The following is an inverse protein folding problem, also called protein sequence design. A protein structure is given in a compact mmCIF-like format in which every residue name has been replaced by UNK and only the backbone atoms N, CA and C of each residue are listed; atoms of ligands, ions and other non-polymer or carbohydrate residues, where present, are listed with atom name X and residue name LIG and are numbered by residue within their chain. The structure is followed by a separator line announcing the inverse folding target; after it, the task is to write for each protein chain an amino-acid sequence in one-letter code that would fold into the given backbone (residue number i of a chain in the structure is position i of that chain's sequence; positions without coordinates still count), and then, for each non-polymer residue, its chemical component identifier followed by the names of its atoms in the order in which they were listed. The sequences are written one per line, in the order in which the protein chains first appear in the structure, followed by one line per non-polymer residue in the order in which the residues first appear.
data_IF_914743534969
#
_entry.id   IF_914743534969
#
_cell.length_a   1.000
_cell.length_b   1.000
_cell.length_c   1.000
_cell.angle_alpha   90.00
_cell.angle_beta   90.00
_cell.angle_gamma   90.00
#
_symmetry.space_group_name_H-M   'P 1'
#
loop_
_entity.id
_entity.type
_entity.pdbx_description
1 polymer ?
#
# COMPACT_ATOMS: atom_id res chain seq x y z
N UNK A 1 -10.22 -1.21 -3.26
CA UNK A 1 -10.07 -2.94 -3.47
C UNK A 1 -11.43 -3.60 -2.76
N UNK A 2 -11.83 -4.56 -2.97
CA UNK A 2 -13.12 -5.29 -2.14
C UNK A 2 -12.72 -6.62 -2.10
N UNK A 3 -12.53 -7.22 -0.68
CA UNK A 3 -12.45 -8.82 -0.86
C UNK A 3 -13.38 -8.89 0.47
N UNK A 4 -14.17 -10.26 0.28
CA UNK A 4 -14.91 -11.09 0.75
C UNK A 4 -15.99 -10.32 1.56
N UNK A 5 -16.70 -9.15 0.41
CA UNK A 5 -17.91 -8.18 1.24
C UNK A 5 -17.26 -6.83 1.73
N UNK A 6 -15.51 -6.73 2.05
CA UNK A 6 -15.10 -5.65 2.91
C UNK A 6 -14.52 -4.67 1.63
N UNK A 7 -14.58 -3.53 1.91
CA UNK A 7 -13.99 -2.33 0.60
C UNK A 7 -13.02 -1.93 1.79
N UNK A 8 -11.18 -1.87 1.11
CA UNK A 8 -10.54 -1.70 1.60
C UNK A 8 -9.72 -0.48 0.89
N UNK A 9 -9.58 0.56 1.84
CA UNK A 9 -8.68 1.79 0.72
C UNK A 9 -7.22 1.26 1.71
N UNK A 10 -6.06 1.41 0.46
CA UNK A 10 -4.91 2.01 0.80
C UNK A 10 -3.94 2.82 0.41
N UNK A 11 -3.68 3.35 1.99
CA UNK A 11 -3.11 5.39 1.49
C UNK A 11 -4.63 5.94 0.60
N UNK A 12 -5.15 6.63 1.99
CA UNK A 12 -6.30 7.57 1.47
C UNK A 12 -5.95 8.62 0.71
N UNK A 13 -4.53 9.56 1.05
CA UNK A 13 -3.79 10.61 0.00
C UNK A 13 -3.92 12.12 0.64
N UNK A 14 -3.41 12.86 0.00
CA UNK A 14 -3.74 14.25 1.07
C UNK A 14 -4.75 14.88 0.02
N UNK A 15 -5.33 14.56 -1.10
CA UNK A 15 -6.28 15.45 -2.17
C UNK A 15 -7.43 14.59 -1.99
N UNK A 16 -8.14 15.32 -0.92
CA UNK A 16 -9.61 15.11 -0.89
C UNK A 16 -10.68 14.99 -2.03
N UNK A 17 -10.62 15.92 -3.00
CA UNK A 17 -11.38 16.27 -3.57
C UNK A 17 -11.20 15.38 -4.73
N UNK A 18 -10.07 14.67 -5.36
CA UNK A 18 -9.53 13.82 -6.01
C UNK A 18 -9.81 12.57 -5.49
N UNK A 19 -9.56 11.78 -3.99
CA UNK A 19 -10.39 11.00 -3.31
C UNK A 19 -11.76 10.64 -3.54
N UNK A 20 -12.40 11.83 -2.86
CA UNK A 20 -14.06 11.65 -3.38
C UNK A 20 -14.25 11.51 -4.45
N UNK A 21 -13.68 11.91 -5.57
CA UNK A 21 -14.20 12.03 -6.83
C UNK A 21 -14.16 10.18 -7.38
N UNK A 22 -12.79 9.57 -6.84
CA UNK A 22 -12.39 8.61 -7.34
C UNK A 22 -13.49 7.58 -7.04
N UNK A 23 -13.58 8.33 -5.72
CA UNK A 23 -15.00 6.77 -5.03
C UNK A 23 -16.38 6.94 -5.63
N UNK A 24 -16.78 8.08 -6.23
CA UNK A 24 -18.06 8.61 -6.47
C UNK A 24 -17.68 7.69 -7.69
N UNK A 25 -16.74 7.90 -9.03
CA UNK A 25 -17.08 7.04 -10.10
C UNK A 25 -16.85 5.77 -9.90
N UNK A 26 -15.90 5.16 -8.99
CA UNK A 26 -16.34 3.98 -8.89
C UNK A 26 -17.85 3.30 -7.70
N UNK A 27 -18.89 4.33 -7.66
CA UNK A 27 -20.23 4.07 -6.72
C UNK A 27 -20.08 3.91 -5.50
N UNK A 28 -18.83 3.77 -4.87
CA UNK A 28 -18.20 3.56 -3.52
C UNK A 28 -18.36 4.79 -2.45
N UNK A 29 -19.42 4.78 -1.53
CA UNK A 29 -19.88 5.89 -0.72
C UNK A 29 -18.66 5.53 0.47
N UNK A 30 -17.89 6.41 1.17
CA UNK A 30 -17.21 6.81 2.04
C UNK A 30 -17.19 6.16 3.71
N UNK A 31 -19.12 5.65 3.70
CA UNK A 31 -19.51 4.58 4.67
C UNK A 31 -19.20 3.21 4.92
N UNK A 32 -19.28 2.79 3.46
CA UNK A 32 -18.71 1.77 2.92
C UNK A 32 -16.96 0.72 3.65
N UNK A 33 -16.25 1.79 3.60
CA UNK A 33 -15.31 1.74 3.97
C UNK A 33 -14.82 1.13 5.12
N UNK A 34 -14.70 -0.41 5.01
CA UNK A 34 -14.51 -1.04 6.43
C UNK A 34 -13.02 -0.97 7.05
N UNK A 35 -12.00 -0.95 5.74
CA UNK A 35 -10.79 -0.97 6.57
C UNK A 35 -9.95 0.14 5.51
N UNK A 36 -9.09 0.79 6.44
CA UNK A 36 -7.81 1.99 5.43
C UNK A 36 -6.39 0.74 6.35
N UNK A 37 -5.37 0.80 5.06
CA UNK A 37 -4.48 0.21 5.36
C UNK A 37 -3.66 1.55 5.04
N UNK A 38 -2.49 1.73 5.46
CA UNK A 38 -1.75 2.52 5.92
C UNK A 38 -0.10 1.75 5.77
N UNK A 39 0.61 2.17 4.48
CA UNK A 39 1.73 1.93 4.29
C UNK A 39 2.58 2.40 5.31
N UNK A 40 2.95 3.67 5.15
CA UNK A 40 3.73 4.14 5.96
C UNK A 40 2.82 5.66 6.49
N UNK A 41 3.92 6.18 7.29
CA UNK A 41 3.24 7.57 8.25
C UNK A 41 3.67 9.07 7.15
N UNK A 42 4.19 8.73 5.97
CA UNK A 42 4.26 9.99 5.20
C UNK A 42 2.41 11.07 5.31
N UNK A 43 2.79 12.17 5.29
CA UNK A 43 0.79 13.03 5.25
C UNK A 43 0.55 12.55 3.75
N UNK A 44 0.97 12.50 2.77
CA UNK A 44 0.29 12.19 1.24
C UNK A 44 -0.03 11.07 1.30
N UNK A 45 0.08 10.11 2.06
CA UNK A 45 -0.35 9.00 2.23
C UNK A 45 -1.14 8.67 3.21
N UNK A 46 -1.54 9.35 4.26
CA UNK A 46 -2.36 9.16 5.20
C UNK A 46 -3.33 10.29 5.57
N UNK A 47 -2.86 11.69 5.26
CA UNK A 47 -4.41 13.01 5.77
C UNK A 47 -5.53 12.52 5.73
N UNK A 48 -5.99 11.87 4.64
CA UNK A 48 -7.83 11.77 4.42
C UNK A 48 -7.83 10.81 5.38
N UNK A 49 -7.61 10.21 6.08
CA UNK A 49 -7.87 8.58 7.40
C UNK A 49 -9.45 9.54 8.06
N UNK A 50 -9.24 10.41 8.35
CA UNK A 50 -10.26 10.66 8.86
C UNK A 50 -11.78 11.01 7.97
N UNK A 51 -11.89 10.81 7.14
CA UNK A 51 -12.47 11.13 6.25
C UNK A 51 -13.77 9.75 6.27
N UNK A 52 -13.13 8.56 6.76
CA UNK A 52 -13.32 6.87 6.65
C UNK A 52 -13.94 6.90 8.13
N UNK A 53 -14.90 7.38 8.69
CA UNK A 53 -15.27 7.24 10.25
C UNK A 53 -15.81 5.77 10.65
N UNK A 54 -16.25 4.95 9.86
CA UNK A 54 -16.16 3.67 10.14
C UNK A 54 -14.95 2.71 10.01
N UNK A 55 -14.45 3.37 9.03
CA UNK A 55 -12.62 2.23 8.61
C UNK A 55 -12.37 1.90 10.39
N UNK A 56 -11.90 0.85 9.94
CA UNK A 56 -10.47 0.16 10.90
C UNK A 56 -9.43 0.54 10.50
N UNK A 57 -8.60 1.50 11.42
CA UNK A 57 -6.99 1.71 10.32
C UNK A 57 -6.28 0.46 11.09
N UNK A 58 -5.47 -0.01 9.86
CA UNK A 58 -4.78 -0.95 9.81
C UNK A 58 -3.05 -0.68 9.25
N UNK A 59 -1.88 -1.09 10.44
CA UNK A 59 -0.74 -0.53 9.25
C UNK A 59 -0.07 -2.22 9.03
N UNK A 60 1.14 -2.04 9.28
CA UNK A 60 2.21 -3.54 8.92
C UNK A 60 2.34 -4.35 10.26
N UNK A 61 1.71 -3.53 11.86
CA UNK A 61 2.13 -4.47 12.65
C UNK A 61 0.82 -4.58 13.33
N UNK A 62 -0.34 -3.42 13.45
CA UNK A 62 -1.70 -3.35 14.34
C UNK A 62 -2.64 -2.80 13.18
N UNK A 63 -3.68 -3.67 13.78
CA UNK A 63 -5.13 -3.31 13.83
C UNK A 63 -5.49 -1.95 15.09
N UNK A 64 -6.06 -0.90 14.21
CA UNK A 64 -6.30 -0.06 15.61
C UNK A 64 -8.02 0.23 16.34
N UNK A 65 -8.59 -0.18 17.30
CA UNK A 65 -9.72 -0.69 17.80
C UNK A 65 -10.07 0.33 18.42
N UNK A 66 -10.61 1.74 18.51
CA UNK A 66 -10.65 2.71 19.59
C UNK A 66 -9.51 3.42 20.36
N UNK A 67 -8.68 3.26 21.34
CA UNK A 67 -7.46 3.80 21.61
C UNK A 67 -6.69 2.65 22.16
N UNK A 68 -6.71 1.38 21.35
CA UNK A 68 -5.89 0.24 20.91
C UNK A 68 -5.56 -0.05 20.14
N UNK A 69 -4.27 -0.10 19.93
CA UNK A 69 -3.22 -1.01 18.96
C UNK A 69 -3.57 -2.57 19.00
N UNK A 70 -3.89 -3.66 18.84
CA UNK A 70 -3.69 -5.03 18.69
C UNK A 70 -3.01 -5.64 17.74
N UNK A 71 -1.58 -6.02 17.72
CA UNK A 71 -0.82 -6.89 17.13
C UNK A 71 -1.58 -7.82 15.81
N UNK A 72 -1.20 -7.93 14.51
CA UNK A 72 -1.50 -8.78 13.80
C UNK A 72 -0.52 -9.82 13.31
N UNK A 73 -0.76 -11.18 12.45
CA UNK A 73 0.09 -11.77 11.82
C UNK A 73 -0.42 -10.88 10.29
N UNK A 74 -0.63 -10.49 9.85
CA UNK A 74 -1.03 -9.86 8.74
C UNK A 74 -1.97 -10.54 7.51
N UNK A 75 -3.05 -11.35 8.16
CA UNK A 75 -4.01 -11.80 7.33
C UNK A 75 -5.41 -11.36 7.61
N UNK A 76 -5.39 -9.96 8.33
CA UNK A 76 -6.49 -9.09 8.34
C UNK A 76 -7.87 -8.95 7.44
N UNK A 77 -7.55 -8.73 6.25
CA UNK A 77 -8.22 -8.76 5.00
C UNK A 77 -8.87 -9.41 4.25
N UNK A 78 -8.59 -11.16 5.10
CA UNK A 78 -9.30 -12.16 4.14
C UNK A 78 -8.32 -12.68 3.47
N UNK A 79 -8.77 -14.06 2.83
CA UNK A 79 -7.99 -14.77 1.77
C UNK A 79 -7.58 -14.27 0.86
N UNK A 80 -6.05 -14.39 0.30
CA UNK A 80 -5.28 -13.88 -0.52
C UNK A 80 -4.75 -12.14 -0.54
N UNK A 81 -4.93 -11.76 0.90
CA UNK A 81 -4.40 -10.66 0.69
C UNK A 81 -3.57 -10.83 2.19
N UNK A 82 -2.02 -10.11 2.05
CA UNK A 82 -0.71 -10.58 2.64
C UNK A 82 -0.59 -8.98 2.66
N UNK A 83 -0.52 -8.83 4.24
CA UNK A 83 0.68 -7.70 4.91
C UNK A 83 1.98 -8.64 4.60
N UNK A 84 2.93 -7.35 4.22
CA UNK A 84 4.70 -7.78 4.31
C UNK A 84 4.90 -6.53 4.51
N UNK A 85 5.95 -6.57 5.56
CA UNK A 85 7.03 -5.51 5.84
C UNK A 85 7.92 -5.35 5.02
N UNK A 86 8.03 -4.04 4.42
CA UNK A 86 8.89 -3.08 3.48
C UNK A 86 9.76 -2.48 3.99
N UNK A 87 10.33 -2.12 4.65
CA UNK A 87 11.28 -1.29 5.76
C UNK A 87 12.20 -0.97 4.87
N UNK A 88 12.52 0.52 4.80
CA UNK A 88 13.96 1.29 4.26
C UNK A 88 13.78 2.03 3.62
N UNK A 89 12.60 2.69 3.34
CA UNK A 89 11.59 4.38 2.76
C UNK A 89 11.36 4.64 4.54
N UNK A 90 10.36 4.37 5.06
CA UNK A 90 10.86 4.37 6.74
C UNK A 90 10.57 2.96 7.01
N UNK A 91 11.22 3.23 8.71
CA UNK A 91 11.38 1.68 9.45
C UNK A 91 10.23 0.99 9.77
N UNK A 92 8.53 1.69 9.64
CA UNK A 92 7.10 1.04 9.60
C UNK A 92 6.78 0.53 8.53
N UNK A 93 7.47 0.57 7.12
CA UNK A 93 6.71 0.75 6.08
C UNK A 93 6.34 -0.62 5.87
N UNK A 94 4.88 -0.89 5.37
CA UNK A 94 4.58 -2.13 5.02
C UNK A 94 3.77 -2.12 3.71
N UNK A 95 3.70 -3.00 3.32
CA UNK A 95 3.40 -2.86 1.74
C UNK A 95 2.22 -4.29 1.89
N UNK A 96 1.07 -4.02 1.05
CA UNK A 96 -0.18 -5.69 0.12
C UNK A 96 0.50 -5.98 -0.14
N UNK A 97 0.67 -7.26 -0.75
CA UNK A 97 0.31 -8.39 -1.34
C UNK A 97 -1.22 -8.93 -1.67
N UNK A 98 -1.55 -8.95 -3.00
CA UNK A 98 -2.76 -9.31 -3.27
C UNK A 98 -2.97 -10.06 -4.51
N UNK A 99 -3.52 -11.62 -3.90
CA UNK A 99 -3.84 -12.35 -4.99
C UNK A 99 -5.15 -12.42 -6.14
N UNK A 100 -4.88 -12.01 -6.84
CA UNK A 100 -6.61 -11.59 -8.08
C UNK A 100 -6.33 -13.04 -9.18
N UNK A 101 -7.05 -14.22 -8.88
CA UNK A 101 -7.05 -14.90 -10.14
C UNK A 101 -5.65 -15.84 -10.46
N UNK A 102 -5.37 -16.04 -9.46
CA UNK A 102 -3.17 -15.84 -9.56
C UNK A 102 -2.19 -15.29 -9.69
N UNK A 103 -2.46 -14.41 -10.20
CA UNK A 103 -1.81 -12.91 -10.05
C UNK A 103 -1.44 -12.01 -8.99
N UNK A 104 -0.13 -11.56 -8.57
CA UNK A 104 -0.16 -10.77 -7.18
C UNK A 104 0.82 -9.58 -7.75
N UNK A 105 -0.65 -8.69 -7.11
CA UNK A 105 -0.22 -7.13 -7.08
C UNK A 105 0.32 -6.86 -5.83
N UNK A 106 1.35 -5.92 -5.78
CA UNK A 106 1.47 -5.41 -5.03
C UNK A 106 1.69 -4.17 -4.85
N UNK A 107 0.69 -3.64 -3.67
CA UNK A 107 0.75 -1.93 -3.27
C UNK A 107 2.01 -1.75 -2.53
N UNK A 108 2.80 -1.22 -3.46
CA UNK A 108 3.81 -1.08 -2.81
C UNK A 108 4.69 0.51 -1.87
N UNK A 109 3.61 0.97 -1.96
CA UNK A 109 3.92 2.60 -1.28
C UNK A 109 4.95 3.07 -1.55
N UNK A 110 5.57 3.73 -0.76
CA UNK A 110 6.96 4.36 -1.13
C UNK A 110 8.32 3.76 -0.97
N UNK A 111 8.03 2.11 -1.04
CA UNK A 111 9.17 1.03 -1.19
C UNK A 111 9.28 0.97 -2.20
N UNK A 112 8.38 1.42 -3.28
CA UNK A 112 8.50 2.27 -4.83
C UNK A 112 8.06 3.26 -4.82
N UNK A 113 8.90 4.25 -5.18
CA UNK A 113 8.10 5.67 -5.14
C UNK A 113 7.85 5.57 -6.43
N UNK A 114 8.36 5.83 -7.46
CA UNK A 114 7.99 6.18 -8.49
C UNK A 114 8.12 4.52 -9.87
N UNK A 115 7.29 4.62 -10.71
CA UNK A 115 7.68 3.58 -12.10
C UNK A 115 7.61 4.12 -13.09
N UNK A 116 8.86 5.37 -13.51
CA UNK A 116 9.31 6.27 -14.43
C UNK A 116 9.19 5.60 -15.85
N UNK A 117 9.91 6.29 -16.58
CA UNK A 117 10.32 5.46 -18.37
C UNK A 117 11.31 4.79 -18.19
N UNK A 118 11.90 4.99 -17.24
CA UNK A 118 13.48 4.44 -17.10
C UNK A 118 13.27 3.05 -16.13
N UNK A 119 13.11 1.91 -17.63
CA UNK A 119 13.26 0.49 -16.97
C UNK A 119 14.29 0.19 -15.62
N UNK A 120 15.70 0.55 -16.05
CA UNK A 120 16.50 0.26 -15.78
C UNK A 120 17.28 0.47 -14.36
N UNK A 121 17.45 -0.06 -13.43
CA UNK A 121 17.52 -0.02 -11.63
C UNK A 121 16.94 0.35 -10.88
N UNK A 122 15.41 -0.11 -10.81
CA UNK A 122 13.89 0.40 -10.01
C UNK A 122 14.43 -0.01 -8.66
N UNK A 123 15.13 -1.35 -8.44
CA UNK A 123 15.93 -1.35 -6.91
C UNK A 123 17.08 -1.06 -6.71
N UNK A 124 18.19 -0.48 -7.45
CA UNK A 124 19.63 0.43 -6.66
C UNK A 124 18.53 2.02 -6.90
N UNK A 125 17.86 2.51 -7.48
CA UNK A 125 17.37 3.99 -7.95
C UNK A 125 17.03 4.63 -5.94
N UNK A 126 18.14 5.59 -5.81
CA UNK A 126 18.00 6.39 -4.94
C UNK A 126 17.14 6.73 -4.34
N UNK A 127 16.70 7.13 -3.16
CA UNK A 127 15.31 7.36 -2.44
C UNK A 127 15.97 8.46 -1.65
N UNK A 128 15.57 9.81 -2.10
CA UNK A 128 16.22 10.90 -0.89
C UNK A 128 15.83 11.15 0.45
N UNK A 129 14.53 10.40 0.02
CA UNK A 129 13.56 10.03 1.35
C UNK A 129 13.77 8.89 2.53
N UNK A 130 14.52 7.80 1.65
CA UNK A 130 14.71 7.15 2.08
C UNK A 130 15.66 7.34 3.77
N UNK A 131 14.87 6.66 4.72
CA UNK A 131 15.42 6.38 6.18
C UNK A 131 17.14 5.67 6.19
N UNK A 132 16.52 4.85 5.37
CA UNK A 132 18.00 3.18 5.40
C UNK A 132 17.86 2.94 3.69
N UNK A 133 18.54 3.21 2.93
CA UNK A 133 18.88 2.77 1.39
C UNK A 133 18.87 1.09 1.04
N UNK A 134 20.28 0.66 2.22
CA UNK A 134 20.14 -0.25 2.20
C UNK A 134 19.07 -1.55 2.64
N UNK A 135 18.12 -1.35 3.28
CA UNK A 135 17.15 -1.74 3.81
C UNK A 135 16.64 -1.68 2.67
N UNK A 136 16.07 -0.73 2.17
CA UNK A 136 14.74 -0.13 0.94
C UNK A 136 15.58 -0.94 -0.60
N UNK A 137 16.88 -1.30 -0.39
CA UNK A 137 17.10 -2.25 -1.46
C UNK A 137 16.66 -3.69 -1.24
N UNK A 138 16.83 -4.73 -0.46
CA UNK A 138 16.12 -5.54 0.37
C UNK A 138 14.29 -5.31 0.04
N UNK A 139 13.85 -4.53 0.44
CA UNK A 139 12.59 -4.65 0.59
C UNK A 139 11.60 -4.40 -0.92
N UNK A 140 12.70 -3.72 -2.20
CA UNK A 140 12.57 -3.70 -3.27
C UNK A 140 12.51 -4.79 -4.00
N UNK A 141 13.92 -5.66 -3.90
CA UNK A 141 14.04 -6.76 -4.16
C UNK A 141 13.15 -8.11 -4.02
N UNK A 142 12.65 -8.16 -2.38
CA UNK A 142 11.15 -8.70 -1.97
C UNK A 142 10.02 -8.60 -2.81
N UNK A 143 9.77 -7.40 -3.39
CA UNK A 143 8.42 -6.56 -4.40
C UNK A 143 8.57 -7.29 -4.85
N UNK A 144 9.76 -7.37 -5.89
CA UNK A 144 9.73 -7.08 -7.34
C UNK A 144 9.76 -9.08 -7.74
N UNK A 145 10.48 -9.81 -6.49
CA UNK A 145 10.49 -11.44 -6.42
C UNK A 145 9.19 -11.96 -6.48
N UNK A 146 8.19 -11.70 -5.73
CA UNK A 146 6.43 -11.98 -5.30
C UNK A 146 5.77 -11.02 -6.37
N UNK A 147 5.74 -9.95 -7.13
CA UNK A 147 4.69 -9.66 -7.40
C UNK A 147 5.11 -9.96 -9.50
N UNK A 148 3.50 -10.11 -9.72
CA UNK A 148 3.42 -9.89 -11.02
C UNK A 148 3.20 -7.97 -11.12
N UNK A 149 2.35 -7.51 -10.63
CA UNK A 149 1.93 -6.10 -10.93
C UNK A 149 2.83 -5.51 -9.15
N UNK A 150 2.70 -4.18 -9.80
CA UNK A 150 3.17 -2.99 -9.05
C UNK A 150 2.34 -1.89 -8.80
N UNK A 151 1.65 -1.70 -7.91
CA UNK A 151 1.31 -0.17 -7.38
C UNK A 151 2.15 0.66 -6.92
N UNK A 152 2.87 1.44 -7.50
CA UNK A 152 3.82 2.53 -6.88
C UNK A 152 3.37 3.47 -5.88
N UNK A 153 3.54 4.14 -4.70
CA UNK A 153 3.23 5.57 -4.13
C UNK A 153 2.89 6.19 -4.87
N UNK A 154 3.87 6.66 -6.09
CA UNK A 154 3.47 8.08 -6.90
C UNK A 154 3.91 7.42 -8.23
N UNK A 155 2.70 7.13 -8.64
CA UNK A 155 2.77 6.65 -10.48
C UNK A 155 1.68 5.64 -10.90
N UNK A 156 1.67 5.45 -11.76
CA UNK A 156 0.95 4.47 -12.60
C UNK A 156 1.35 2.52 -12.19
N UNK A 157 0.12 1.74 -11.80
CA UNK A 157 0.77 0.58 -11.80
C UNK A 157 1.54 -0.16 -13.42
N UNK A 158 2.24 -0.59 -13.07
CA UNK A 158 3.09 -1.22 -14.22
C UNK A 158 3.26 -2.49 -14.29
N UNK A 159 3.46 -3.69 -14.92
CA UNK A 159 3.54 -5.10 -15.16
C UNK A 159 5.19 -5.39 -14.67
N UNK A 160 5.63 -6.11 -13.51
CA UNK A 160 7.16 -6.55 -13.38
C UNK A 160 7.43 -7.27 -14.18
N UNK A 161 7.12 -7.94 -15.51
CA UNK A 161 7.46 -8.43 -16.79
C UNK A 161 7.66 -7.71 -17.44
N UNK A 162 8.97 -8.12 -18.78
CA UNK A 162 10.20 -8.70 -18.00
C UNK A 162 10.37 -8.72 -16.60
N UNK A 163 10.95 -9.57 -15.42
CA UNK A 163 11.44 -9.38 -14.40
C UNK A 163 12.92 -8.27 -14.44
N UNK A 164 12.55 -7.56 -14.05
CA UNK A 164 13.23 -5.68 -14.38
C UNK A 164 15.04 -6.47 -13.98
#
# INVERSE_FOLDING_TARGET
MQNEGKFIIVDPGMDEEALLFALKNEGIEREKIDYIFITHYHIDHMLNVTLFKNATIVDGYYVYEGNKGIEHNGGIFGEGIEVIHTPGHTSEHSSLLVNIEGKKYVVAGDAIWWCGKRKKGLIEMPDPFAYDMAMLIKSRKKIIKKADYIIPGHGKMVSSYPKF
#
